data_IF_851866762981
#
_entry.id   IF_851866762981
#
_cell.length_a   1.000
_cell.length_b   1.000
_cell.length_c   1.000
_cell.angle_alpha   90.00
_cell.angle_beta   90.00
_cell.angle_gamma   90.00
#
_symmetry.space_group_name_H-M   'P 1'
#
loop_
_entity.id
_entity.type
_entity.pdbx_description
1 polymer ?
#
# COMPACT_ATOMS: atom_id res chain seq x y z
N UNK A 1 9.55 22.20 16.55
CA UNK A 1 8.90 21.62 15.91
C UNK A 1 7.17 22.10 16.24
N UNK A 2 6.57 22.25 14.94
CA UNK A 2 5.32 22.46 15.01
C UNK A 2 4.33 21.21 15.35
N UNK A 3 3.37 21.13 16.25
CA UNK A 3 2.09 20.43 16.23
C UNK A 3 2.16 19.77 14.65
N UNK A 4 1.73 20.30 13.70
CA UNK A 4 1.54 19.47 12.36
C UNK A 4 2.50 18.46 12.55
N UNK A 5 4.08 18.46 12.24
CA UNK A 5 5.35 17.47 12.42
C UNK A 5 5.15 16.15 13.43
N UNK A 6 4.28 16.44 14.78
CA UNK A 6 4.08 15.62 15.75
C UNK A 6 2.78 14.80 14.87
N UNK A 7 2.05 15.52 14.57
CA UNK A 7 0.64 14.34 13.97
C UNK A 7 0.83 13.59 12.48
N UNK A 8 1.67 14.47 11.66
CA UNK A 8 2.34 13.43 11.09
C UNK A 8 3.06 12.20 11.01
N UNK A 9 4.36 12.77 12.40
CA UNK A 9 4.77 11.32 12.91
C UNK A 9 4.27 10.33 13.36
N UNK A 10 3.09 10.96 14.16
CA UNK A 10 1.82 9.78 14.61
C UNK A 10 1.39 8.95 13.88
N UNK A 11 0.63 9.44 12.36
CA UNK A 11 0.56 8.83 11.30
C UNK A 11 1.72 7.93 10.49
N UNK A 12 2.91 8.31 10.41
CA UNK A 12 3.85 7.27 10.10
C UNK A 12 3.81 6.50 11.25
N UNK A 13 3.83 6.38 12.28
CA UNK A 13 4.05 5.31 13.46
C UNK A 13 2.90 4.29 13.68
N UNK A 14 1.57 4.42 12.77
CA UNK A 14 0.61 3.78 12.87
C UNK A 14 0.70 3.00 11.59
N UNK A 15 1.10 3.55 10.66
CA UNK A 15 1.27 3.23 9.59
C UNK A 15 2.63 1.64 9.58
N UNK A 16 3.22 2.00 10.14
CA UNK A 16 4.49 1.47 10.46
C UNK A 16 4.41 0.26 11.31
N UNK A 17 3.28 0.52 12.67
CA UNK A 17 2.57 -0.65 13.20
C UNK A 17 2.26 -1.60 12.70
N UNK A 18 1.00 -1.32 11.92
CA UNK A 18 0.71 -1.55 10.39
C UNK A 18 1.20 -3.25 9.95
N UNK A 19 2.57 -2.65 9.33
CA UNK A 19 3.49 -3.47 8.64
C UNK A 19 4.03 -4.51 9.38
N UNK A 20 4.31 -4.11 10.74
CA UNK A 20 4.83 -4.79 11.73
C UNK A 20 3.83 -6.27 12.37
N UNK A 21 2.71 -5.63 12.39
CA UNK A 21 2.06 -7.03 12.79
C UNK A 21 1.57 -7.85 11.44
N UNK A 22 1.35 -7.51 10.65
CA UNK A 22 0.62 -8.07 9.66
C UNK A 22 1.67 -8.35 7.73
N UNK A 23 2.75 -7.54 8.41
CA UNK A 23 3.68 -7.66 6.96
C UNK A 23 3.98 -8.96 6.14
N UNK A 24 4.61 -10.44 7.46
CA UNK A 24 4.57 -11.50 7.40
C UNK A 24 2.88 -12.37 6.76
N UNK A 25 2.26 -11.49 6.66
CA UNK A 25 0.58 -12.67 6.92
C UNK A 25 0.17 -13.00 5.59
N UNK A 26 0.55 -13.96 4.99
CA UNK A 26 0.05 -14.85 3.84
C UNK A 26 -1.32 -16.17 4.32
N UNK A 27 -2.32 -15.51 3.79
CA UNK A 27 -3.60 -16.62 4.19
C UNK A 27 -3.22 -17.25 2.68
N UNK A 28 -3.40 -19.01 2.93
CA UNK A 28 -3.52 -19.72 1.47
C UNK A 28 -4.63 -19.23 0.55
N UNK A 29 -4.14 -19.18 -0.51
CA UNK A 29 -5.28 -18.08 -1.57
C UNK A 29 -5.52 -19.12 -2.97
N UNK A 30 -4.99 -20.26 -2.90
CA UNK A 30 -5.55 -21.16 -4.33
C UNK A 30 -7.36 -20.92 -4.63
N UNK A 31 -8.26 -20.83 -3.25
CA UNK A 31 -9.28 -20.74 -3.80
C UNK A 31 -9.78 -20.13 -2.92
N UNK A 32 -9.69 -18.45 -2.55
CA UNK A 32 -10.09 -17.55 -1.93
C UNK A 32 -10.00 -17.55 -0.37
N UNK A 33 -9.82 -16.75 0.33
CA UNK A 33 -10.12 -16.80 2.04
C UNK A 33 -11.55 -16.84 2.37
N UNK A 34 -12.44 -16.29 2.05
CA UNK A 34 -13.88 -16.58 2.40
C UNK A 34 -14.22 -17.59 2.04
N UNK A 35 -14.08 -18.72 0.93
CA UNK A 35 -14.47 -20.06 0.25
C UNK A 35 -13.78 -21.00 1.42
N UNK A 36 -12.56 -20.69 1.78
CA UNK A 36 -11.33 -21.44 2.67
C UNK A 36 -11.71 -21.77 4.39
N UNK A 37 -12.16 -20.48 4.80
CA UNK A 37 -13.08 -20.04 5.68
C UNK A 37 -13.96 -20.97 6.13
N UNK A 38 -15.43 -20.78 5.04
CA UNK A 38 -16.88 -21.43 4.87
C UNK A 38 -15.94 -23.30 4.96
N UNK A 39 -15.28 -23.70 4.14
CA UNK A 39 -14.82 -25.17 4.13
C UNK A 39 -14.31 -25.53 5.66
N UNK A 40 -13.23 -24.83 6.48
CA UNK A 40 -13.16 -25.14 7.73
C UNK A 40 -14.21 -24.58 8.70
N UNK A 41 -15.01 -24.23 9.09
CA UNK A 41 -16.26 -24.56 9.27
C UNK A 41 -17.29 -25.78 9.35
N UNK A 42 -16.75 -25.97 8.02
CA UNK A 42 -17.61 -27.68 7.24
C UNK A 42 -18.97 -27.24 7.14
N UNK A 43 -19.22 -25.72 6.33
CA UNK A 43 -20.13 -25.35 5.88
C UNK A 43 -20.29 -25.47 4.24
N UNK A 44 -21.75 -25.96 3.65
CA UNK A 44 -21.75 -25.65 2.92
C UNK A 44 -21.82 -23.95 1.81
N UNK A 45 -21.84 -23.91 0.57
CA UNK A 45 -22.27 -22.92 -0.40
C UNK A 45 -23.90 -22.88 0.16
N UNK A 46 -24.75 -23.73 -0.09
CA UNK A 46 -25.87 -23.58 0.35
C UNK A 46 -26.67 -23.05 1.84
N UNK A 47 -25.61 -23.52 2.75
CA UNK A 47 -25.45 -23.37 4.37
C UNK A 47 -25.13 -21.58 4.60
N UNK A 48 -24.37 -21.06 3.68
CA UNK A 48 -23.77 -19.93 3.95
C UNK A 48 -25.19 -19.20 2.80
N UNK A 49 -25.41 -19.16 1.99
CA UNK A 49 -26.37 -18.75 1.00
C UNK A 49 -27.91 -18.49 2.26
N UNK A 50 -28.24 -19.41 3.06
CA UNK A 50 -29.15 -19.40 3.50
C UNK A 50 -29.05 -18.66 5.61
N UNK A 51 -27.71 -18.82 5.50
CA UNK A 51 -27.50 -17.81 6.70
C UNK A 51 -27.47 -15.90 6.29
N UNK A 52 -27.07 -16.15 5.10
CA UNK A 52 -26.86 -14.55 4.62
C UNK A 52 -28.04 -14.43 4.06
N UNK A 53 -29.54 -14.99 3.19
CA UNK A 53 -30.27 -14.71 3.04
C UNK A 53 -30.29 -14.29 1.40
N UNK A 54 -29.52 -15.50 0.36
CA UNK A 54 -29.51 -14.63 -0.51
C UNK A 54 -29.41 -16.10 -1.20
N UNK A 55 -29.38 -16.43 -2.52
CA UNK A 55 -29.31 -17.77 -3.49
C UNK A 55 -27.66 -18.33 -3.50
N UNK A 56 -27.77 -19.35 -3.41
CA UNK A 56 -25.94 -20.26 -3.61
C UNK A 56 -25.49 -19.40 -4.53
N UNK A 57 -25.75 -19.48 -6.21
CA UNK A 57 -25.65 -18.90 -6.91
C UNK A 57 -24.68 -17.73 -6.83
N UNK A 58 -25.27 -16.54 -5.72
CA UNK A 58 -24.60 -15.38 -5.32
C UNK A 58 -23.27 -15.91 -4.01
N UNK A 59 -23.27 -16.96 -3.42
CA UNK A 59 -22.17 -17.51 -3.00
C UNK A 59 -20.97 -17.87 -3.59
N UNK A 60 -21.20 -18.63 -4.59
CA UNK A 60 -20.45 -19.23 -5.71
C UNK A 60 -19.84 -17.85 -6.44
N UNK A 61 -20.33 -17.04 -6.83
CA UNK A 61 -20.21 -15.77 -7.12
C UNK A 61 -19.36 -14.53 -6.90
N UNK A 62 -19.59 -14.82 -5.49
CA UNK A 62 -18.65 -13.84 -4.24
C UNK A 62 -17.10 -14.39 -4.27
N UNK A 63 -17.53 -16.01 -3.97
CA UNK A 63 -16.16 -16.37 -3.99
C UNK A 63 -14.91 -16.55 -5.02
N UNK A 64 -15.87 -16.67 -6.24
CA UNK A 64 -14.60 -16.39 -7.52
C UNK A 64 -14.44 -14.79 -7.77
N UNK A 65 -15.29 -13.48 -7.40
CA UNK A 65 -14.97 -12.66 -7.26
C UNK A 65 -14.14 -12.00 -6.39
N UNK A 66 -13.98 -12.79 -5.26
CA UNK A 66 -12.94 -12.83 -4.50
C UNK A 66 -11.12 -12.88 -5.19
N UNK A 67 -11.31 -13.97 -5.61
CA UNK A 67 -10.00 -14.75 -6.51
C UNK A 67 -9.48 -13.58 -7.72
N UNK A 68 -10.51 -13.22 -8.46
CA UNK A 68 -10.60 -12.11 -9.49
C UNK A 68 -10.24 -10.54 -8.73
N UNK A 69 -10.33 -10.69 -7.82
CA UNK A 69 -9.78 -8.93 -7.04
C UNK A 69 -11.37 -8.19 -7.63
N UNK A 70 -12.62 -8.57 -7.68
CA UNK A 70 -13.91 -8.20 -7.98
C UNK A 70 -15.12 -8.43 -7.49
N UNK A 71 -14.64 -8.62 -5.65
CA UNK A 71 -15.48 -8.47 -4.95
C UNK A 71 -15.28 -7.45 -4.45
N UNK A 72 -16.63 -7.07 -4.02
CA UNK A 72 -16.82 -5.69 -3.09
C UNK A 72 -16.98 -5.89 -1.99
N UNK A 73 -15.69 -4.64 -1.10
CA UNK A 73 -16.43 -4.70 0.49
C UNK A 73 -17.31 -5.16 1.29
N UNK A 74 -18.15 -4.79 0.82
CA UNK A 74 -19.48 -5.51 1.29
C UNK A 74 -19.95 -6.32 1.39
N UNK A 75 -19.80 -7.36 -0.05
CA UNK A 75 -19.64 -8.95 0.00
C UNK A 75 -18.92 -9.44 1.11
N UNK A 76 -17.37 -8.87 1.48
CA UNK A 76 -16.42 -9.63 1.48
C UNK A 76 -16.87 -9.51 3.53
N UNK A 77 -17.34 -8.46 3.78
CA UNK A 77 -18.14 -8.44 5.11
C UNK A 77 -19.00 -8.89 5.50
N UNK A 78 -20.29 -9.06 4.34
CA UNK A 78 -21.26 -9.70 4.86
C UNK A 78 -21.40 -10.86 4.99
N UNK A 79 -20.42 -12.06 3.61
CA UNK A 79 -19.86 -12.88 4.20
C UNK A 79 -19.51 -13.69 5.01
N UNK A 80 -18.65 -12.27 5.43
CA UNK A 80 -17.30 -12.86 6.61
C UNK A 80 -18.83 -12.84 8.00
N UNK A 81 -19.16 -11.99 8.35
CA UNK A 81 -20.60 -11.88 9.09
C UNK A 81 -21.01 -12.84 9.22
N UNK A 82 -21.72 -13.55 8.21
CA UNK A 82 -22.70 -14.44 8.34
C UNK A 82 -22.18 -15.89 8.49
N UNK A 83 -21.10 -16.17 8.52
CA UNK A 83 -20.31 -16.78 9.15
C UNK A 83 -19.53 -16.89 10.88
N UNK A 84 -19.80 -16.01 11.19
CA UNK A 84 -19.72 -15.30 12.26
C UNK A 84 -17.77 -14.90 12.35
N UNK A 85 -17.50 -14.65 11.70
CA UNK A 85 -15.98 -14.24 11.42
C UNK A 85 -15.93 -12.43 11.31
N UNK A 86 -15.05 -11.83 11.38
CA UNK A 86 -15.04 -10.22 10.42
C UNK A 86 -14.00 -10.28 9.97
N UNK A 87 -14.03 -9.62 8.51
CA UNK A 87 -13.24 -9.17 7.48
C UNK A 87 -12.94 -7.64 8.20
N UNK A 88 -11.39 -7.66 8.12
CA UNK A 88 -10.22 -7.12 8.09
C UNK A 88 -9.97 -6.46 6.78
N UNK A 89 -9.90 -5.35 6.23
CA UNK A 89 -9.31 -5.08 5.34
C UNK A 89 -8.02 -3.59 5.22
N UNK A 90 -7.00 -4.21 4.97
CA UNK A 90 -5.64 -2.93 5.63
C UNK A 90 -5.21 -2.53 4.52
N UNK A 91 -4.53 -1.70 4.65
CA UNK A 91 -3.67 -1.04 3.50
C UNK A 91 -1.87 -1.06 4.34
N UNK A 92 -1.50 -2.11 3.77
CA UNK A 92 0.40 -2.56 4.61
C UNK A 92 1.42 -1.96 3.47
N UNK A 93 2.41 -0.77 3.87
CA UNK A 93 3.02 -0.56 2.77
C UNK A 93 4.33 -1.70 2.73
N UNK A 94 5.07 -1.62 1.82
CA UNK A 94 5.32 -2.95 1.47
C UNK A 94 6.93 -2.89 2.36
N UNK A 95 7.51 -1.49 2.95
CA UNK A 95 8.44 -0.86 4.28
C UNK A 95 8.12 0.15 5.05
N UNK A 96 8.73 0.37 5.44
CA UNK A 96 8.84 1.38 6.55
C UNK A 96 8.73 2.99 5.96
N UNK A 97 7.63 3.60 6.44
CA UNK A 97 7.02 4.74 5.81
C UNK A 97 7.71 5.75 5.22
N UNK A 98 9.16 5.49 5.93
CA UNK A 98 10.49 6.50 5.83
C UNK A 98 11.01 5.59 4.75
N UNK A 99 11.38 4.79 4.28
CA UNK A 99 11.88 4.21 3.14
C UNK A 99 10.72 4.68 2.31
N UNK A 100 9.77 4.30 1.98
CA UNK A 100 8.66 5.17 1.23
C UNK A 100 9.02 6.46 0.39
N UNK A 101 9.08 7.26 1.74
CA UNK A 101 9.25 8.61 1.41
C UNK A 101 10.64 8.55 0.72
N UNK A 102 11.82 8.09 1.19
CA UNK A 102 12.76 8.17 0.77
C UNK A 102 13.32 7.90 -0.25
N UNK A 103 12.97 6.84 -0.88
CA UNK A 103 12.62 6.08 -2.19
C UNK A 103 11.86 7.21 -3.13
N UNK A 104 11.30 8.13 -2.88
CA UNK A 104 10.49 8.98 -3.57
C UNK A 104 11.05 10.35 -3.80
N UNK A 105 11.89 10.80 -2.36
CA UNK A 105 12.51 12.02 -2.72
C UNK A 105 13.69 11.56 -3.66
N UNK A 106 14.29 10.37 -3.13
CA UNK A 106 15.63 9.84 -4.44
C UNK A 106 15.43 10.10 -5.94
N UNK A 107 13.95 9.96 -5.94
CA UNK A 107 13.50 9.79 -7.49
C UNK A 107 13.47 11.30 -8.31
N UNK A 108 12.70 11.80 -6.90
CA UNK A 108 12.36 13.03 -7.79
C UNK A 108 13.38 14.56 -7.67
N UNK A 109 14.42 14.12 -6.33
CA UNK A 109 15.76 14.35 -6.86
C UNK A 109 16.94 14.20 -7.89
N UNK A 110 17.09 13.01 -8.65
CA UNK A 110 17.46 13.00 -9.51
C UNK A 110 16.56 13.26 -11.06
N UNK A 111 15.45 13.67 -10.86
CA UNK A 111 14.69 14.39 -11.84
C UNK A 111 15.02 15.95 -12.14
N UNK A 112 14.97 16.56 -10.51
CA UNK A 112 15.39 17.74 -10.68
C UNK A 112 16.90 18.09 -11.30
N UNK A 113 17.80 17.26 -10.89
CA UNK A 113 19.24 17.55 -10.97
C UNK A 113 19.36 17.20 -12.62
N UNK A 114 18.87 15.84 -13.33
CA UNK A 114 18.84 15.65 -14.90
C UNK A 114 18.56 16.93 -15.51
N UNK A 115 17.30 17.73 -14.70
CA UNK A 115 16.79 19.12 -15.74
C UNK A 115 18.08 19.74 -16.23
N UNK A 116 18.26 20.12 -14.45
CA UNK A 116 19.87 20.93 -14.27
C UNK A 116 20.40 20.68 -14.80
N UNK A 117 21.19 19.33 -15.01
CA UNK A 117 22.21 18.98 -15.82
C UNK A 117 22.29 19.05 -17.42
N UNK A 118 21.18 19.17 -17.67
CA UNK A 118 20.75 19.59 -19.10
C UNK A 118 20.77 21.12 -19.72
N UNK A 119 20.49 21.57 -18.16
CA UNK A 119 20.90 23.67 -18.58
C UNK A 119 22.40 23.72 -18.97
N UNK A 120 23.10 22.81 -17.73
CA UNK A 120 24.57 23.26 -17.16
C UNK A 120 25.05 22.37 -18.62
N UNK A 121 25.13 21.23 -19.15
CA UNK A 121 25.38 20.43 -19.90
C UNK A 121 25.73 21.72 -20.89
N UNK A 122 24.54 22.53 -21.61
CA UNK A 122 25.07 23.64 -22.56
C UNK A 122 25.90 24.52 -22.40
N UNK A 123 26.36 24.79 -20.93
CA UNK A 123 27.23 25.87 -20.17
C UNK A 123 28.75 25.36 -20.52
N UNK A 124 28.66 23.98 -20.35
CA UNK A 124 30.33 22.83 -20.26
C UNK A 124 30.39 22.84 -19.25
N UNK A 125 29.78 23.08 -18.11
CA UNK A 125 30.00 22.16 -16.79
C UNK A 125 28.96 20.44 -16.27
N UNK A 126 30.14 19.92 -16.55
CA UNK A 126 29.62 18.80 -16.33
C UNK A 126 30.19 17.86 -14.85
N UNK A 127 28.96 17.49 -14.78
CA UNK A 127 29.60 17.06 -12.49
C UNK A 127 30.06 15.20 -13.13
N UNK A 128 30.71 14.76 -12.19
CA UNK A 128 31.55 13.09 -12.41
C UNK A 128 30.09 12.27 -11.76
N UNK A 129 30.38 11.38 -11.48
CA UNK A 129 28.93 10.24 -11.43
C UNK A 129 29.15 10.26 -9.80
N UNK A 130 29.96 10.49 -9.13
CA UNK A 130 30.10 10.51 -7.75
C UNK A 130 29.60 12.23 -7.22
N UNK A 131 30.12 12.70 -8.07
CA UNK A 131 29.62 14.15 -7.39
C UNK A 131 27.75 14.53 -7.52
N UNK A 132 27.60 13.69 -8.78
CA UNK A 132 26.11 13.82 -8.84
C UNK A 132 25.49 13.03 -8.53
N UNK A 133 25.62 11.73 -7.27
CA UNK A 133 25.40 10.55 -6.22
C UNK A 133 24.87 11.31 -4.70
N UNK A 134 26.16 12.28 -4.54
CA UNK A 134 26.11 13.02 -3.87
C UNK A 134 25.14 14.20 -3.25
N UNK A 135 24.80 15.21 -4.67
CA UNK A 135 23.55 15.77 -4.59
C UNK A 135 22.47 15.32 -5.15
N UNK A 136 22.61 13.94 -5.48
CA UNK A 136 20.96 13.76 -5.21
C UNK A 136 20.56 13.17 -3.62
N UNK A 137 21.76 12.53 -3.02
CA UNK A 137 21.24 12.58 -1.56
C UNK A 137 20.97 13.48 -0.71
N UNK A 138 21.32 14.70 -0.99
CA UNK A 138 21.72 15.90 -0.48
C UNK A 138 20.29 16.59 -0.59
N UNK A 139 20.04 16.60 -1.82
CA UNK A 139 18.87 17.06 -2.37
C UNK A 139 17.51 16.41 -1.81
N UNK A 140 17.90 14.95 -2.10
CA UNK A 140 16.49 13.95 -1.32
C UNK A 140 16.41 14.39 0.25
N UNK A 141 17.65 14.92 0.85
CA UNK A 141 17.48 14.71 2.20
C UNK A 141 16.78 16.17 2.72
N UNK A 142 17.18 17.07 1.89
CA UNK A 142 15.99 18.07 1.86
C UNK A 142 14.89 18.34 1.31
N UNK A 143 14.19 17.58 0.73
CA UNK A 143 12.94 17.70 -0.12
C UNK A 143 12.22 16.19 1.59
N UNK A 144 13.19 15.27 1.57
CA UNK A 144 12.44 14.93 2.86
C UNK A 144 12.10 15.71 4.54
N UNK A 145 13.13 16.59 4.43
CA UNK A 145 13.15 18.11 5.70
C UNK A 145 12.15 18.69 5.46
N UNK A 146 11.57 18.97 4.61
CA UNK A 146 10.88 19.55 3.70
C UNK A 146 9.50 19.57 4.11
N UNK A 147 9.30 18.72 3.05
CA UNK A 147 8.04 17.54 3.01
C UNK A 147 7.34 18.24 1.54
N UNK A 148 7.45 18.84 1.14
CA UNK A 148 6.96 19.67 -0.40
C UNK A 148 5.61 19.19 -1.00
N UNK A 149 5.01 20.07 -1.08
CA UNK A 149 3.08 19.41 -1.22
C UNK A 149 3.29 18.67 -2.55
N UNK A 150 4.16 18.71 -3.19
CA UNK A 150 4.45 18.50 -4.99
C UNK A 150 5.33 17.33 -5.03
N UNK A 151 5.83 16.51 -3.72
CA UNK A 151 6.59 15.64 -3.09
C UNK A 151 6.42 14.31 -4.50
N UNK A 152 5.00 14.19 -4.49
CA UNK A 152 4.27 12.94 -5.13
C UNK A 152 3.85 13.03 -6.44
N UNK A 153 3.51 14.70 -7.02
CA UNK A 153 3.49 14.73 -8.56
C UNK A 153 4.87 14.46 -9.61
N UNK A 154 4.61 13.50 -10.49
CA UNK A 154 5.07 13.06 -11.95
C UNK A 154 4.77 14.04 -12.45
N UNK A 155 6.17 15.25 -12.91
CA UNK A 155 5.51 16.02 -13.69
C UNK A 155 5.38 15.56 -15.82
#
# INVERSE_FOLDING_TARGET
MGIEAVVLKQYQNKVNQALKQFGDYAMPTTEGCLKTVRKALGMSGSQLAKRLGVTKGRISQAESAELTGSATLKSMHSLAQAMNCRFVYAVIPEKEIESVIRARAILKAKEQIKVASTQMALESQTLSEEQLAFEVERLATEIIEKMPSDLWNDE
#
